data_IF_598465545109
#
_entry.id   IF_598465545109
#
_cell.length_a   1.000
_cell.length_b   1.000
_cell.length_c   1.000
_cell.angle_alpha   90.00
_cell.angle_beta   90.00
_cell.angle_gamma   90.00
#
_symmetry.space_group_name_H-M   'P 1'
#
loop_
_entity.id
_entity.type
_entity.pdbx_description
1 polymer ?
#
# COMPACT_ATOMS: atom_id res chain seq x y z
N UNK A 1 17.38 -12.53 -8.31
CA UNK A 1 16.36 -10.78 -7.97
C UNK A 1 17.62 -10.19 -8.43
N UNK A 2 17.92 -9.52 -9.09
CA UNK A 2 19.21 -8.79 -9.51
C UNK A 2 18.72 -7.55 -8.63
N UNK A 3 19.53 -7.16 -8.04
CA UNK A 3 19.59 -5.57 -6.80
C UNK A 3 19.16 -4.51 -8.19
N UNK A 4 17.99 -4.21 -8.12
CA UNK A 4 17.41 -2.85 -8.85
C UNK A 4 18.67 -2.23 -7.85
N UNK A 5 19.33 -0.97 -8.30
CA UNK A 5 20.00 -0.04 -7.90
C UNK A 5 19.07 0.94 -7.74
N UNK A 6 18.90 1.60 -6.54
CA UNK A 6 17.95 3.08 -6.35
C UNK A 6 18.75 3.87 -7.20
N UNK A 7 20.08 4.35 -7.49
CA UNK A 7 20.35 5.31 -8.17
C UNK A 7 20.55 5.41 -9.71
N UNK A 8 20.17 4.46 -9.91
CA UNK A 8 19.57 3.74 -11.17
C UNK A 8 18.28 4.25 -11.74
N UNK A 9 17.06 3.64 -10.92
CA UNK A 9 16.01 3.88 -11.03
C UNK A 9 15.66 5.36 -10.71
N UNK A 10 16.26 6.00 -9.44
CA UNK A 10 16.31 7.71 -9.99
C UNK A 10 16.33 8.25 -10.94
N UNK A 11 17.88 8.01 -11.28
CA UNK A 11 18.53 8.84 -12.95
C UNK A 11 16.94 8.34 -13.96
N UNK A 12 16.54 7.26 -14.16
CA UNK A 12 15.40 6.24 -15.04
C UNK A 12 14.14 7.66 -14.86
N UNK A 13 14.09 7.69 -13.92
CA UNK A 13 12.68 8.75 -13.41
C UNK A 13 13.09 10.20 -13.83
N UNK A 14 14.08 10.50 -13.12
CA UNK A 14 14.30 11.77 -13.57
C UNK A 14 14.35 12.23 -15.17
N UNK A 15 15.05 11.28 -16.26
CA UNK A 15 15.10 11.23 -17.29
C UNK A 15 13.77 11.44 -18.20
N UNK A 16 12.46 10.98 -17.69
CA UNK A 16 11.13 11.22 -18.21
C UNK A 16 10.59 12.40 -17.64
N UNK A 17 10.43 13.38 -16.24
CA UNK A 17 10.89 14.39 -15.87
C UNK A 17 10.55 15.51 -16.87
N UNK A 18 9.53 16.49 -17.17
CA UNK A 18 8.32 16.40 -16.59
C UNK A 18 7.47 15.51 -17.19
N UNK A 19 6.73 14.70 -16.32
CA UNK A 19 5.67 14.15 -16.89
C UNK A 19 4.41 15.06 -17.55
N UNK A 20 3.99 14.18 -18.80
CA UNK A 20 2.51 15.12 -19.33
C UNK A 20 1.69 14.85 -17.82
N UNK A 21 0.43 15.73 -18.46
CA UNK A 21 -0.76 15.36 -17.82
C UNK A 21 -1.75 14.42 -17.68
N UNK A 22 -1.25 13.61 -18.60
CA UNK A 22 -1.98 12.24 -19.34
C UNK A 22 -1.23 11.41 -18.14
N UNK A 23 0.11 11.00 -17.99
CA UNK A 23 1.23 10.33 -18.04
C UNK A 23 0.99 10.44 -16.23
N UNK A 24 1.09 11.79 -15.64
CA UNK A 24 0.26 12.08 -14.33
C UNK A 24 -1.06 11.35 -14.14
N UNK A 25 -2.10 11.79 -14.58
CA UNK A 25 -3.34 10.78 -14.35
C UNK A 25 -3.22 9.31 -14.43
N UNK A 26 -2.57 8.93 -15.41
CA UNK A 26 -2.10 7.37 -15.73
C UNK A 26 -1.41 7.09 -13.97
N UNK A 27 -0.36 7.18 -13.80
CA UNK A 27 0.05 7.00 -13.25
C UNK A 27 -0.84 7.56 -11.36
N UNK A 28 -1.37 7.95 -11.28
CA UNK A 28 -1.99 8.44 -9.66
C UNK A 28 -3.20 7.56 -9.74
N UNK A 29 -3.82 7.14 -11.10
CA UNK A 29 -5.09 6.00 -11.00
C UNK A 29 -4.11 5.19 -10.39
N UNK A 30 -3.05 4.48 -11.05
CA UNK A 30 -2.36 3.40 -10.93
C UNK A 30 -2.10 2.87 -9.16
N UNK A 31 -1.37 4.36 -8.93
CA UNK A 31 -1.10 4.29 -7.68
C UNK A 31 -2.14 4.33 -6.60
N UNK A 32 -3.41 4.99 -6.66
CA UNK A 32 -4.74 4.88 -6.24
C UNK A 32 -5.21 3.25 -5.87
N UNK A 33 -4.89 2.53 -6.99
CA UNK A 33 -5.41 1.20 -6.81
C UNK A 33 -4.67 0.06 -5.78
N UNK A 34 -2.87 0.51 -6.62
CA UNK A 34 -2.37 -0.60 -5.75
C UNK A 34 -1.78 -0.26 -4.22
N UNK A 35 -1.89 1.18 -4.04
CA UNK A 35 -1.86 1.48 -2.46
C UNK A 35 -2.84 0.79 -1.74
N UNK A 36 -4.07 1.67 -2.06
CA UNK A 36 -5.06 1.04 -1.24
C UNK A 36 -5.51 -0.31 -0.88
N UNK A 37 -5.38 -1.11 -2.20
CA UNK A 37 -5.36 -2.29 -1.99
C UNK A 37 -4.70 -2.92 -1.33
N UNK A 38 -3.21 -3.04 -1.38
CA UNK A 38 -2.25 -3.42 -0.65
C UNK A 38 -1.63 -2.62 1.05
N UNK A 39 -1.90 -1.53 0.84
CA UNK A 39 -1.97 -1.12 2.38
C UNK A 39 -3.63 -1.94 3.49
N UNK A 40 -4.84 -1.94 3.16
CA UNK A 40 -5.58 -2.19 3.36
C UNK A 40 -5.58 -4.17 3.61
N UNK A 41 -4.73 -4.21 2.24
CA UNK A 41 -5.15 -5.69 2.37
C UNK A 41 -4.09 -6.38 3.63
N UNK A 42 -2.72 -5.73 4.19
CA UNK A 42 -2.01 -6.06 4.76
C UNK A 42 -2.58 -6.17 6.11
N UNK A 43 -3.65 -5.15 6.59
CA UNK A 43 -4.09 -4.75 7.73
C UNK A 43 -5.63 -6.30 7.62
N UNK A 44 -5.84 -7.04 6.20
CA UNK A 44 -6.60 -7.58 6.71
C UNK A 44 -7.88 -7.50 5.98
N UNK A 45 -7.90 -6.37 5.51
CA UNK A 45 -9.30 -6.00 4.27
C UNK A 45 -9.04 -7.65 3.50
N UNK A 46 -10.30 -7.81 2.58
CA UNK A 46 -10.83 -8.65 1.94
C UNK A 46 -11.37 -8.51 0.54
N UNK A 47 -11.81 -7.24 0.31
CA UNK A 47 -11.31 -7.02 -1.52
C UNK A 47 -10.51 -7.68 -2.06
N UNK A 48 -10.64 -7.90 -3.30
CA UNK A 48 -9.86 -8.21 -3.98
C UNK A 48 -9.08 -7.13 -4.98
N UNK A 49 -8.26 -7.38 -5.79
CA UNK A 49 -7.24 -6.28 -6.69
C UNK A 49 -8.38 -5.96 -7.55
N UNK A 50 -9.61 -6.69 -7.95
CA UNK A 50 -10.58 -6.06 -9.18
C UNK A 50 -11.67 -5.59 -8.51
N UNK A 51 -12.39 -5.65 -7.47
CA UNK A 51 -13.32 -4.98 -6.52
C UNK A 51 -12.44 -3.75 -6.36
N UNK A 52 -11.58 -3.52 -5.52
CA UNK A 52 -10.98 -2.48 -5.05
C UNK A 52 -10.78 -1.57 -6.61
N UNK A 53 -9.77 -1.82 -7.84
CA UNK A 53 -10.30 -0.76 -8.64
C UNK A 53 -11.94 -0.25 -9.16
N UNK A 54 -12.73 -1.51 -8.74
CA UNK A 54 -13.99 -1.12 -9.66
C UNK A 54 -14.60 -0.18 -8.71
N UNK A 55 -13.97 -0.07 -7.38
CA UNK A 55 -15.08 0.39 -6.57
C UNK A 55 -14.41 1.80 -6.50
N UNK A 56 -13.08 2.02 -6.83
CA UNK A 56 -12.07 3.58 -6.59
C UNK A 56 -12.29 3.86 -7.93
N UNK A 57 -12.24 3.48 -9.32
CA UNK A 57 -12.38 4.02 -10.37
C UNK A 57 -13.58 4.15 -11.08
N UNK A 58 -14.62 3.55 -11.09
CA UNK A 58 -15.92 3.19 -11.28
C UNK A 58 -16.96 3.42 -10.40
N UNK A 59 -17.06 3.13 -9.12
CA UNK A 59 -18.00 3.29 -7.90
C UNK A 59 -18.63 2.42 -7.90
N UNK A 60 -18.57 1.23 -8.31
CA UNK A 60 -19.05 -0.01 -8.33
C UNK A 60 -18.88 -0.64 -7.63
N UNK A 61 -19.52 -1.73 -7.00
CA UNK A 61 -19.58 -2.86 -6.20
C UNK A 61 -19.98 -4.47 -7.01
N UNK A 62 -18.94 -5.28 -6.98
CA UNK A 62 -19.74 -6.31 -7.65
C UNK A 62 -18.87 -7.65 -6.93
N UNK A 63 -19.96 -8.69 -6.89
CA UNK A 63 -19.56 -9.77 -5.94
C UNK A 63 -19.96 -9.37 -4.57
N UNK A 64 -19.47 -10.28 -3.36
CA UNK A 64 -19.72 -10.29 -2.49
C UNK A 64 -18.53 -9.29 -1.72
N UNK A 65 -19.16 -8.27 -1.04
CA UNK A 65 -18.16 -7.66 -0.16
C UNK A 65 -18.49 -7.35 1.30
N UNK A 66 -17.77 -7.17 2.53
CA UNK A 66 -18.21 -7.16 3.85
C UNK A 66 -18.43 -5.45 3.66
N UNK A 67 -19.53 -5.04 4.09
CA UNK A 67 -19.28 -3.56 4.23
C UNK A 67 -18.25 -2.29 4.66
N UNK A 68 -17.99 -2.67 5.98
CA UNK A 68 -16.41 -2.73 6.36
C UNK A 68 -15.47 -2.61 5.72
N UNK A 69 -15.10 -3.53 4.98
CA UNK A 69 -13.87 -3.58 3.56
C UNK A 69 -13.93 -2.35 2.98
N UNK A 70 -15.56 -2.10 1.99
CA UNK A 70 -15.71 -1.10 1.52
C UNK A 70 -15.57 0.42 1.71
N UNK A 71 -15.71 0.56 2.99
CA UNK A 71 -16.15 1.63 3.82
C UNK A 71 -14.58 2.19 3.99
N UNK A 72 -13.47 1.23 5.07
CA UNK A 72 -12.22 1.04 5.26
C UNK A 72 -11.17 1.61 3.94
N UNK A 73 -11.62 1.04 2.52
CA UNK A 73 -11.13 1.39 1.32
C UNK A 73 -11.03 2.99 0.70
N UNK A 74 -12.70 3.42 0.68
CA UNK A 74 -13.22 4.52 0.61
C UNK A 74 -12.25 5.71 1.82
N UNK A 75 -12.14 5.25 3.00
CA UNK A 75 -11.70 6.45 3.73
C UNK A 75 -9.82 6.30 3.40
N UNK A 76 -9.55 5.19 3.07
CA UNK A 76 -8.15 4.92 2.55
C UNK A 76 -7.81 6.35 1.70
N UNK A 77 -8.54 6.09 0.14
CA UNK A 77 -8.64 6.95 -0.70
C UNK A 77 -8.70 8.20 -0.56
N UNK A 78 -9.69 8.47 0.22
CA UNK A 78 -9.83 10.10 1.43
C UNK A 78 -8.47 10.50 1.65
N UNK A 79 -7.26 9.60 2.67
CA UNK A 79 -6.36 9.79 3.05
C UNK A 79 -5.35 9.98 2.05
N UNK A 80 -5.50 9.21 0.99
CA UNK A 80 -4.38 9.35 0.15
C UNK A 80 -4.49 10.81 -0.34
N UNK A 81 -5.61 11.68 -1.38
CA UNK A 81 -6.25 12.71 -1.71
C UNK A 81 -5.07 13.26 -0.64
N UNK A 82 -5.68 13.87 0.75
CA UNK A 82 -5.20 14.38 1.92
C UNK A 82 -3.72 14.52 2.02
N UNK A 83 -3.25 13.20 1.78
CA UNK A 83 -1.61 13.21 1.85
C UNK A 83 -0.72 13.56 0.58
N UNK A 84 -1.55 13.16 -0.43
CA UNK A 84 -1.00 14.57 -1.87
C UNK A 84 -1.05 15.81 -1.80
N UNK A 85 -1.92 16.00 -1.17
CA UNK A 85 -2.48 17.79 -1.51
C UNK A 85 -1.72 18.75 0.25
N UNK A 86 -1.16 17.89 1.10
CA UNK A 86 -0.55 18.40 2.25
C UNK A 86 1.05 18.37 1.68
N UNK A 87 1.58 17.14 1.00
CA UNK A 87 3.03 17.51 0.12
C UNK A 87 2.93 17.71 -0.63
N UNK A 88 1.87 18.68 -1.72
CA UNK A 88 2.41 19.72 -2.30
C UNK A 88 2.67 21.19 -1.66
N UNK A 89 2.20 20.84 -0.50
CA UNK A 89 2.50 22.24 0.09
C UNK A 89 3.88 22.64 0.72
N UNK A 90 4.70 22.94 -0.21
CA UNK A 90 6.43 23.05 0.23
C UNK A 90 6.33 23.56 1.77
N UNK A 91 6.33 24.66 2.09
CA UNK A 91 6.35 25.56 3.19
C UNK A 91 5.69 25.42 4.04
N UNK A 92 4.52 23.89 4.47
CA UNK A 92 4.16 23.74 5.46
C UNK A 92 4.47 22.59 6.32
N UNK A 93 5.10 22.88 6.87
CA UNK A 93 6.29 21.39 7.80
C UNK A 93 4.78 20.44 7.91
N UNK A 94 5.19 18.77 8.49
CA UNK A 94 4.90 18.26 9.03
C UNK A 94 4.12 18.37 10.41
N UNK A 95 3.23 17.98 10.85
CA UNK A 95 2.46 18.25 12.23
C UNK A 95 1.91 17.24 12.52
N UNK A 96 1.91 16.91 14.14
CA UNK A 96 1.04 15.75 14.62
C UNK A 96 -0.33 16.02 14.12
N UNK A 97 -0.94 16.93 14.36
CA UNK A 97 -2.20 17.32 13.96
C UNK A 97 -2.69 17.01 12.71
N UNK A 98 -1.84 16.73 11.32
CA UNK A 98 -2.24 16.18 10.48
C UNK A 98 -1.87 15.19 10.09
N UNK A 99 -0.82 14.28 11.20
CA UNK A 99 -1.44 12.73 11.32
C UNK A 99 -2.09 12.39 12.12
N UNK A 100 -2.69 12.75 13.02
CA UNK A 100 -3.95 12.50 13.71
C UNK A 100 -5.09 12.80 13.08
N UNK A 101 -5.46 13.41 11.77
CA UNK A 101 -6.35 14.37 10.74
C UNK A 101 -6.48 12.68 9.83
N UNK A 102 -5.34 12.79 9.60
CA UNK A 102 -4.98 11.44 8.64
C UNK A 102 -5.90 9.61 9.01
N UNK A 103 -5.36 10.25 10.35
CA UNK A 103 -6.07 8.36 11.75
C UNK A 103 -7.63 8.82 11.51
N UNK A 104 -7.68 10.15 11.54
CA UNK A 104 -8.94 10.13 11.73
C UNK A 104 -10.13 9.90 10.73
N UNK A 105 -9.25 10.07 9.45
CA UNK A 105 -9.65 9.87 8.19
C UNK A 105 -9.73 8.29 8.06
N UNK A 106 -8.89 7.93 8.08
CA UNK A 106 -8.43 6.30 7.76
C UNK A 106 -9.76 5.55 8.95
N UNK A 107 -9.99 5.93 10.47
CA UNK A 107 -11.40 4.79 11.06
C UNK A 107 -12.29 5.78 10.73
N UNK A 108 -12.71 6.78 10.29
CA UNK A 108 -13.75 7.78 10.21
C UNK A 108 -14.24 7.78 11.62
N UNK A 109 -14.86 7.21 12.33
CA UNK A 109 -15.30 7.06 13.81
C UNK A 109 -14.64 6.50 14.95
N UNK A 110 -15.11 6.70 16.02
CA UNK A 110 -14.35 5.90 17.24
C UNK A 110 -15.64 4.49 16.82
N UNK A 111 -15.15 3.51 17.18
CA UNK A 111 -15.71 2.44 17.65
C UNK A 111 -15.29 1.55 18.82
N UNK A 112 -16.31 0.66 18.97
CA UNK A 112 -15.88 -0.92 20.04
C UNK A 112 -15.52 -2.24 19.86
N UNK A 113 -13.87 -2.43 20.38
CA UNK A 113 -13.61 -3.80 20.02
C UNK A 113 -14.18 -4.58 21.54
N UNK A 114 -14.66 -5.51 20.85
CA UNK A 114 -14.97 -6.59 21.74
C UNK A 114 -13.99 -8.08 21.84
N UNK A 115 -13.21 -7.95 23.38
CA UNK A 115 -13.02 -9.17 23.54
C UNK A 115 -13.12 -10.23 23.98
N UNK A 116 -12.58 -11.50 24.17
CA UNK A 116 -13.39 -12.64 25.16
C UNK A 116 -11.49 -12.95 25.78
N UNK A 117 -11.88 -13.00 27.33
CA UNK A 117 -10.56 -13.46 28.17
C UNK A 117 -10.84 -14.99 28.29
N UNK A 118 -9.36 -15.74 28.51
CA UNK A 118 -9.80 -16.47 29.33
C UNK A 118 -10.88 -16.70 30.40
N UNK A 119 -11.67 -18.04 30.43
CA UNK A 119 -12.86 -18.28 31.39
C UNK A 119 -13.93 -17.62 30.53
N UNK A 120 -14.17 -16.82 29.24
CA UNK A 120 -14.83 -16.76 28.79
C UNK A 120 -15.76 -15.52 29.29
N UNK A 121 -15.06 -14.47 29.89
CA UNK A 121 -15.68 -13.20 30.72
C UNK A 121 -15.27 -12.34 28.92
N UNK A 122 -16.09 -11.63 28.99
CA UNK A 122 -16.02 -10.04 27.83
C UNK A 122 -15.49 -9.05 28.31
N UNK A 123 -14.91 -8.77 27.73
CA UNK A 123 -14.33 -7.21 27.59
C UNK A 123 -14.56 -6.13 26.54
N UNK A 124 -14.70 -4.70 26.57
CA UNK A 124 -14.60 -3.91 25.04
C UNK A 124 -13.53 -2.93 25.79
N UNK A 125 -13.55 -2.10 24.86
CA UNK A 125 -12.98 -0.66 24.89
C UNK A 125 -12.78 -0.37 23.85
N UNK A 126 -12.75 1.26 23.76
CA UNK A 126 -13.33 1.77 22.56
C UNK A 126 -11.82 2.78 21.49
N UNK A 127 -11.87 2.16 19.99
CA UNK A 127 -10.86 2.76 20.18
C UNK A 127 -10.79 4.63 19.35
N UNK A 128 -10.40 5.22 19.49
CA UNK A 128 -10.20 6.53 19.30
C UNK A 128 -9.83 6.85 18.12
N UNK A 129 -10.87 7.30 17.24
CA UNK A 129 -10.21 8.27 15.95
C UNK A 129 -9.64 9.45 15.77
N UNK A 130 -8.65 9.51 15.17
CA UNK A 130 -7.62 10.58 15.87
C UNK A 130 -7.23 10.97 16.89
N UNK A 131 -7.15 10.08 18.01
CA UNK A 131 -6.68 10.24 18.79
C UNK A 131 -5.21 9.06 19.50
N UNK A 132 -4.20 9.59 19.89
CA UNK A 132 -3.36 8.79 20.67
C UNK A 132 -3.97 7.80 21.48
N UNK A 133 -3.21 6.64 21.50
CA UNK A 133 -3.33 5.61 22.62
C UNK A 133 -3.43 5.94 24.35
N UNK A 134 -4.68 5.06 24.68
CA UNK A 134 -4.70 5.76 26.26
C UNK A 134 -4.53 4.12 26.79
N UNK A 135 -4.23 3.00 26.15
CA UNK A 135 -4.02 1.86 26.72
C UNK A 135 -2.98 1.42 26.31
N UNK A 136 -1.68 0.29 26.71
CA UNK A 136 -0.82 -0.23 26.32
C UNK A 136 -1.04 -0.92 25.21
N UNK A 137 -0.08 -0.79 23.69
CA UNK A 137 -0.72 -1.89 23.06
C UNK A 137 0.72 -2.87 23.02
N UNK A 138 0.69 -4.20 22.50
CA UNK A 138 1.69 -4.86 22.14
C UNK A 138 1.05 -5.70 20.84
N UNK A 139 2.49 -6.76 20.72
CA UNK A 139 1.51 -7.58 19.87
C UNK A 139 2.64 -9.17 20.15
N UNK A 140 1.95 -10.33 19.45
CA UNK A 140 2.63 -11.64 20.17
C UNK A 140 3.58 -11.75 19.01
N UNK A 141 4.80 -11.54 18.89
CA UNK A 141 5.71 -12.27 17.63
C UNK A 141 5.25 -13.61 17.20
N UNK A 142 5.32 -13.63 15.79
CA UNK A 142 5.70 -15.49 15.64
C UNK A 142 6.34 -16.55 16.27
N UNK A 143 7.18 -15.82 17.41
CA UNK A 143 8.43 -16.69 18.28
C UNK A 143 7.78 -16.63 19.13
N UNK A 144 6.42 -16.10 19.81
CA UNK A 144 5.85 -16.35 20.95
C UNK A 144 6.06 -15.30 21.87
N UNK A 145 6.85 -14.34 21.40
CA UNK A 145 7.97 -13.29 22.33
C UNK A 145 6.74 -11.70 22.26
N UNK A 146 6.26 -11.49 23.58
CA UNK A 146 5.71 -10.22 23.64
C UNK A 146 6.86 -8.70 23.12
N UNK A 147 6.24 -8.12 22.03
CA UNK A 147 6.87 -7.02 21.21
C UNK A 147 5.76 -5.55 21.94
N UNK A 148 6.85 -5.01 22.89
CA UNK A 148 5.89 -3.62 23.60
C UNK A 148 6.64 -2.31 22.54
N UNK A 149 5.49 -1.76 22.26
CA UNK A 149 5.39 -0.29 21.91
C UNK A 149 5.50 0.67 23.34
N UNK A 150 5.74 1.73 22.74
CA UNK A 150 5.81 3.17 23.64
C UNK A 150 4.51 2.88 24.74
N UNK A 151 4.86 3.74 25.54
CA UNK A 151 3.53 3.58 26.86
C UNK A 151 2.99 4.82 26.71
N UNK A 152 1.69 4.57 26.55
CA UNK A 152 0.59 5.98 26.14
C UNK A 152 0.87 7.14 26.80
N UNK A 153 1.89 7.15 27.74
CA UNK A 153 2.12 8.13 28.62
C UNK A 153 3.56 8.78 28.22
N UNK A 154 4.28 8.29 27.45
CA UNK A 154 5.48 8.56 26.21
C UNK A 154 4.47 9.06 24.57
N UNK A 155 3.70 8.76 24.29
CA UNK A 155 3.60 8.54 22.91
C UNK A 155 3.54 10.01 22.23
N UNK A 156 2.58 10.88 23.14
CA UNK A 156 2.53 12.25 22.84
C UNK A 156 4.27 13.24 22.89
N UNK A 157 4.44 12.61 23.92
CA UNK A 157 5.87 13.54 23.57
C UNK A 157 6.91 12.93 22.48
N UNK A 158 6.61 11.47 22.12
CA UNK A 158 7.82 10.20 21.31
C UNK A 158 7.53 11.31 19.91
N UNK A 159 6.11 11.05 19.79
CA UNK A 159 5.70 11.68 18.72
C UNK A 159 5.88 13.18 18.22
N UNK A 160 5.88 13.89 19.39
CA UNK A 160 6.86 15.25 19.22
C UNK A 160 7.99 15.42 18.52
N UNK A 161 8.92 14.78 19.29
CA UNK A 161 10.09 14.48 18.58
C UNK A 161 10.54 14.08 17.67
N UNK A 162 9.65 13.06 17.37
CA UNK A 162 9.77 12.09 15.67
C UNK A 162 9.21 13.23 14.74
N UNK A 163 8.25 14.09 15.06
CA UNK A 163 7.59 15.35 13.91
C UNK A 163 8.96 16.58 14.11
N UNK A 164 9.63 16.63 15.11
CA UNK A 164 9.72 18.14 15.06
C UNK A 164 11.41 17.51 14.64
N UNK A 165 12.26 16.57 14.96
CA UNK A 165 13.14 15.62 14.21
C UNK A 165 12.95 15.51 12.82
N UNK A 166 12.04 15.17 12.24
CA UNK A 166 11.61 14.96 10.70
C UNK A 166 12.20 16.17 10.10
N UNK A 167 11.28 16.94 10.29
CA UNK A 167 11.58 18.64 10.06
C UNK A 167 12.59 19.30 9.91
N UNK A 168 13.03 19.31 10.84
CA UNK A 168 14.77 19.67 11.17
C UNK A 168 15.66 18.69 10.36
N UNK A 169 15.79 17.25 10.44
CA UNK A 169 16.39 16.71 8.92
C UNK A 169 16.28 17.26 7.65
N UNK A 170 14.65 17.13 7.19
CA UNK A 170 14.60 17.86 6.44
C UNK A 170 15.02 19.33 5.66
N UNK A 171 14.94 20.01 6.59
CA UNK A 171 15.49 21.08 6.39
C UNK A 171 16.99 21.39 6.55
N UNK A 172 17.72 20.18 6.92
CA UNK A 172 19.01 20.19 6.76
C UNK A 172 19.92 19.30 5.58
N UNK A 173 18.65 18.92 4.73
CA UNK A 173 18.51 18.26 3.71
C UNK A 173 20.07 16.92 3.57
N UNK A 174 20.37 16.77 4.94
CA UNK A 174 21.75 15.20 4.79
C UNK A 174 21.53 14.26 4.37
N UNK A 175 19.87 13.65 5.07
CA UNK A 175 19.42 12.57 4.43
C UNK A 175 18.83 12.96 3.03
N UNK A 176 18.92 11.55 1.97
CA UNK A 176 18.06 11.41 1.35
C UNK A 176 17.03 11.62 1.51
N UNK A 177 15.30 11.58 0.49
CA UNK A 177 14.25 11.29 0.77
C UNK A 177 13.77 9.70 1.07
N UNK A 178 14.71 8.81 0.43
CA UNK A 178 14.61 7.88 0.85
C UNK A 178 14.77 6.96 2.09
N UNK A 179 16.27 7.46 2.91
CA UNK A 179 16.64 7.70 3.64
C UNK A 179 15.82 7.84 5.24
N UNK A 180 15.07 9.56 4.94
CA UNK A 180 14.26 10.20 5.83
C UNK A 180 13.18 9.45 5.92
N UNK A 181 12.51 8.79 4.79
CA UNK A 181 11.18 7.84 4.73
C UNK A 181 11.34 6.64 5.61
N UNK A 182 12.21 5.58 5.56
CA UNK A 182 12.59 4.75 6.26
C UNK A 182 12.82 4.49 7.63
N UNK A 183 13.71 6.01 7.90
CA UNK A 183 13.73 6.25 9.62
C UNK A 183 12.51 6.93 9.65
N UNK A 184 11.72 7.43 9.22
CA UNK A 184 10.38 7.93 9.95
C UNK A 184 9.57 6.94 10.36
N UNK A 185 9.53 6.05 9.14
CA UNK A 185 8.75 4.80 9.20
C UNK A 185 8.58 3.93 9.95
N UNK A 186 10.15 3.55 10.68
CA UNK A 186 10.70 2.58 11.64
C UNK A 186 10.29 3.36 12.98
N UNK A 187 10.73 4.54 13.00
CA UNK A 187 10.71 5.33 14.49
C UNK A 187 9.19 5.08 14.81
N UNK A 188 8.38 5.72 13.32
CA UNK A 188 6.90 5.57 14.01
C UNK A 188 5.83 4.51 14.39
N UNK A 189 6.68 3.35 13.49
CA UNK A 189 5.87 2.11 14.14
C UNK A 189 7.07 1.70 15.61
N UNK A 190 7.85 2.02 15.89
CA UNK A 190 8.29 2.08 17.55
C UNK A 190 7.31 2.42 18.25
N UNK A 191 6.90 3.75 18.31
CA UNK A 191 6.29 4.40 19.12
C UNK A 191 4.82 3.24 19.05
N UNK A 192 4.20 3.33 17.78
CA UNK A 192 2.89 2.58 17.38
C UNK A 192 1.95 3.83 18.27
N UNK A 193 1.48 5.51 17.65
CA UNK A 193 1.24 6.11 18.79
C UNK A 193 -0.66 5.81 19.13
N UNK A 194 -1.43 4.75 17.89
CA UNK A 194 -2.72 4.86 17.71
C UNK A 194 -3.01 3.50 18.23
N UNK A 195 -3.80 3.24 18.77
CA UNK A 195 -4.46 2.13 19.27
C UNK A 195 -4.68 0.68 17.95
N UNK A 196 -5.09 1.56 16.52
CA UNK A 196 -5.31 0.90 15.82
C UNK A 196 -4.71 1.94 14.69
N UNK A 197 -4.65 1.07 13.14
CA UNK A 197 -4.47 1.93 11.84
C UNK A 197 -2.65 2.31 11.90
N UNK A 198 -2.03 2.13 12.60
CA UNK A 198 -0.81 2.56 12.69
C UNK A 198 -0.05 2.11 11.16
N UNK A 199 -0.05 0.77 10.98
CA UNK A 199 0.63 -0.14 9.86
C UNK A 199 -0.23 1.51 8.58
N UNK A 200 -1.16 1.82 8.55
CA UNK A 200 -1.71 2.25 7.13
C UNK A 200 -1.27 3.30 6.94
N UNK A 201 -1.23 4.53 8.70
CA UNK A 201 -0.50 5.39 8.82
C UNK A 201 1.10 5.77 8.34
N UNK A 202 1.75 4.97 8.78
CA UNK A 202 3.38 4.85 8.40
C UNK A 202 3.10 4.75 6.82
N UNK A 203 2.63 3.50 5.86
CA UNK A 203 3.10 3.77 5.01
C UNK A 203 2.56 5.09 4.01
N UNK A 204 1.12 5.76 4.71
CA UNK A 204 0.83 7.04 3.68
C UNK A 204 2.14 8.45 4.31
N UNK A 205 2.41 8.09 5.26
CA UNK A 205 3.66 9.31 5.71
C UNK A 205 4.95 9.02 5.03
N UNK A 206 4.99 7.55 4.64
CA UNK A 206 6.30 7.46 3.33
C UNK A 206 6.00 7.82 2.23
N UNK A 207 4.86 8.12 1.91
CA UNK A 207 4.40 8.46 0.54
C UNK A 207 4.59 9.95 0.68
N UNK A 208 3.81 10.73 1.80
CA UNK A 208 4.09 11.87 2.15
C UNK A 208 5.45 12.54 1.71
N UNK A 209 6.45 11.88 2.53
CA UNK A 209 8.00 12.30 2.17
C UNK A 209 8.13 12.00 0.95
N UNK A 210 8.37 11.17 -0.10
CA UNK A 210 9.05 10.71 -0.79
C UNK A 210 8.13 11.36 -2.21
N UNK A 211 7.06 11.93 -1.82
CA UNK A 211 6.08 13.37 -2.84
C UNK A 211 6.43 14.48 -2.46
N UNK A 212 6.60 15.21 -1.26
CA UNK A 212 7.06 16.01 -0.78
C UNK A 212 8.93 16.28 -1.38
N UNK A 213 9.27 15.55 -1.77
CA UNK A 213 10.60 15.74 -2.73
C UNK A 213 10.65 14.90 -3.97
N UNK A 214 9.26 14.94 -4.80
CA UNK A 214 9.36 14.70 -6.15
C UNK A 214 9.46 13.77 -6.65
N UNK A 215 9.77 12.79 -5.53
CA UNK A 215 9.75 11.25 -5.68
C UNK A 215 8.49 10.49 -5.84
N UNK A 216 8.27 9.77 -7.21
CA UNK A 216 7.16 8.69 -7.09
C UNK A 216 6.71 7.91 -6.01
N UNK A 217 5.81 8.11 -5.83
CA UNK A 217 4.84 7.26 -4.35
C UNK A 217 5.24 5.52 -4.64
N UNK A 218 5.43 5.21 -3.60
CA UNK A 218 5.59 3.66 -3.83
C UNK A 218 4.47 2.85 -3.23
N UNK A 219 4.44 1.44 -3.38
CA UNK A 219 3.33 0.71 -2.61
C UNK A 219 4.27 -0.61 -1.96
N UNK A 220 4.27 -0.60 -1.00
CA UNK A 220 4.70 -1.99 -0.11
C UNK A 220 3.75 -3.25 -0.40
N UNK A 221 3.78 -3.96 -0.98
CA UNK A 221 2.64 -5.23 -2.10
C UNK A 221 2.91 -6.27 -0.73
N UNK A 222 1.19 -5.97 -0.53
CA UNK A 222 0.67 -7.54 0.75
C UNK A 222 0.83 -8.73 0.45
N UNK A 223 1.42 -9.51 -0.91
CA UNK A 223 2.28 -10.73 -1.08
C UNK A 223 3.51 -10.64 -0.78
N UNK A 224 4.36 -9.65 -0.65
CA UNK A 224 5.49 -9.29 0.29
C UNK A 224 5.54 -9.07 1.86
N UNK A 225 4.03 -9.29 2.71
CA UNK A 225 4.21 -9.02 3.79
C UNK A 225 5.09 -9.61 4.99
N UNK A 226 5.11 -10.53 4.60
CA UNK A 226 6.36 -11.86 5.11
C UNK A 226 7.67 -11.17 5.34
N UNK A 227 7.91 -10.53 4.20
CA UNK A 227 9.85 -9.91 3.87
C UNK A 227 9.47 -8.45 5.01
N UNK A 228 8.28 -7.76 4.46
CA UNK A 228 8.34 -6.53 4.75
C UNK A 228 8.44 -6.34 6.49
N UNK A 229 8.17 -7.78 6.90
CA UNK A 229 7.82 -7.61 8.87
C UNK A 229 9.06 -8.36 8.96
N UNK A 230 9.42 -9.49 8.64
CA UNK A 230 10.97 -9.68 8.76
C UNK A 230 11.72 -8.76 8.68
N UNK A 231 11.89 -8.08 7.99
CA UNK A 231 12.77 -6.71 7.75
C UNK A 231 12.81 -5.61 9.09
N UNK A 232 11.64 -5.57 9.40
CA UNK A 232 10.89 -4.81 10.64
C UNK A 232 11.94 -5.45 12.01
N UNK A 233 11.60 -7.04 11.84
CA UNK A 233 11.87 -7.94 13.08
C UNK A 233 13.55 -7.82 13.29
N UNK A 234 14.09 -8.06 11.79
CA UNK A 234 15.82 -8.17 12.29
C UNK A 234 16.38 -6.70 12.62
N UNK A 235 15.78 -5.53 12.48
CA UNK A 235 15.82 -4.07 12.42
C UNK A 235 15.69 -4.28 14.16
N UNK A 236 14.90 -4.56 14.63
CA UNK A 236 14.04 -4.53 16.09
C UNK A 236 15.02 -5.28 16.68
N UNK A 237 15.57 -6.06 16.29
CA UNK A 237 16.95 -7.23 16.95
C UNK A 237 18.52 -6.48 17.17
N UNK A 238 18.50 -5.63 15.91
CA UNK A 238 19.59 -4.67 16.50
C UNK A 238 19.26 -3.46 17.14
N UNK A 239 18.46 -3.23 17.39
CA UNK A 239 18.30 -1.60 18.08
C UNK A 239 17.90 -1.83 19.28
N UNK A 240 17.17 -3.38 19.56
CA UNK A 240 16.73 -3.58 21.18
C UNK A 240 14.98 -3.36 21.35
N UNK A 241 14.40 -3.91 22.10
CA UNK A 241 13.10 -4.26 22.95
C UNK A 241 12.92 -2.80 23.35
N UNK A 242 13.68 -1.93 24.10
CA UNK A 242 13.10 -0.94 24.50
C UNK A 242 12.43 0.36 23.45
N UNK A 243 11.22 0.86 23.78
CA UNK A 243 10.73 1.49 22.85
C UNK A 243 11.16 2.95 22.27
N UNK A 244 11.81 3.60 23.36
CA UNK A 244 12.26 4.74 23.08
C UNK A 244 13.46 5.28 22.75
N UNK A 245 14.15 3.88 22.68
CA UNK A 245 15.30 3.75 22.11
C UNK A 245 15.57 3.78 20.67
N UNK A 246 13.68 2.51 20.18
CA UNK A 246 13.67 2.35 18.69
C UNK A 246 12.91 3.82 17.88
N UNK A 247 12.40 4.15 18.88
CA UNK A 247 11.80 5.87 18.62
C UNK A 247 12.85 7.05 17.98
N UNK A 248 14.02 6.69 18.63
CA UNK A 248 15.30 7.38 18.29
C UNK A 248 16.33 6.86 17.62
N UNK A 249 16.09 5.10 16.81
CA UNK A 249 17.07 4.52 16.16
C UNK A 249 17.49 5.18 14.98
N UNK A 250 18.85 5.48 14.49
CA UNK A 250 19.57 5.95 13.34
C UNK A 250 19.40 4.91 12.34
N UNK A 251 20.35 5.26 11.37
CA UNK A 251 20.73 4.37 9.52
C UNK A 251 21.52 3.38 10.17
N UNK A 252 22.50 3.62 10.94
CA UNK A 252 23.10 2.06 11.28
C UNK A 252 22.20 0.96 11.89
N UNK A 253 21.49 1.59 12.96
CA UNK A 253 20.86 0.65 13.66
C UNK A 253 19.36 -0.26 13.17
N UNK A 254 19.02 0.57 11.80
CA UNK A 254 18.19 0.18 11.38
C UNK A 254 18.12 -0.77 9.34
N UNK A 255 19.21 -0.57 9.64
CA UNK A 255 20.23 -1.53 7.91
C UNK A 255 19.34 -2.85 7.36
N UNK A 256 19.05 -3.41 8.09
CA UNK A 256 18.06 -4.62 7.32
C UNK A 256 16.83 -4.08 6.95
N UNK A 257 15.94 -3.13 7.59
CA UNK A 257 14.60 -2.30 6.92
C UNK A 257 15.40 -1.59 6.27
N UNK A 258 16.45 -0.52 6.19
CA UNK A 258 16.53 -0.24 4.96
C UNK A 258 17.00 -0.31 4.06
N UNK A 259 18.05 -1.70 3.80
CA UNK A 259 17.83 -2.18 2.39
C UNK A 259 16.78 -2.90 2.30
N UNK A 260 15.73 -3.63 2.94
CA UNK A 260 14.77 -3.68 2.10
C UNK A 260 13.78 -2.80 1.96
N UNK A 261 13.79 -1.69 2.44
CA UNK A 261 12.89 -0.26 1.86
C UNK A 261 13.45 0.24 0.63
N UNK A 262 14.75 0.55 0.05
CA UNK A 262 15.24 0.85 -0.76
C UNK A 262 15.56 -0.56 -1.80
N UNK A 263 15.37 -1.24 -2.03
CA UNK A 263 14.74 -2.24 -2.77
C UNK A 263 13.42 -2.05 -3.19
N UNK A 264 12.39 -2.52 -2.50
CA UNK A 264 10.89 -1.73 -2.68
C UNK A 264 10.83 -0.36 -3.41
N UNK A 265 11.70 0.84 -3.01
CA UNK A 265 11.79 1.52 -3.79
C UNK A 265 12.23 1.83 -5.11
N UNK A 266 13.26 0.84 -4.99
CA UNK A 266 14.33 1.05 -6.64
C UNK A 266 13.20 0.04 -7.57
N UNK A 267 12.28 -0.75 -7.04
CA UNK A 267 11.69 -2.16 -7.76
C UNK A 267 9.97 -0.83 -8.26
N UNK A 268 9.68 0.24 -7.58
CA UNK A 268 8.26 0.60 -7.49
C UNK A 268 8.77 1.84 -8.15
N UNK A 269 9.67 2.30 -8.52
CA UNK A 269 10.13 3.53 -9.59
C UNK A 269 10.58 3.15 -11.15
N UNK A 270 11.44 2.02 -10.64
CA UNK A 270 11.69 1.34 -12.42
C UNK A 270 9.81 0.75 -13.05
N UNK A 271 9.05 -0.02 -11.97
CA UNK A 271 7.85 0.02 -12.71
C UNK A 271 7.05 0.61 -13.08
N UNK A 272 7.15 1.98 -12.31
CA UNK A 272 6.62 3.16 -13.06
C UNK A 272 7.00 3.67 -14.15
N UNK A 273 8.25 3.99 -14.72
CA UNK A 273 9.13 4.15 -15.58
C UNK A 273 8.54 3.44 -16.60
N UNK A 274 8.53 1.91 -16.33
CA UNK A 274 8.18 0.56 -17.18
C UNK A 274 6.81 1.29 -18.07
N UNK A 275 5.94 1.60 -16.77
CA UNK A 275 4.58 1.45 -17.36
C UNK A 275 4.35 2.92 -18.04
N UNK A 276 5.13 4.01 -18.06
CA UNK A 276 4.84 5.16 -18.52
C UNK A 276 5.29 4.95 -19.97
N UNK A 277 6.50 4.47 -19.78
CA UNK A 277 7.71 4.19 -21.40
C UNK A 277 7.84 3.50 -22.09
N UNK A 278 7.24 1.73 -21.45
CA UNK A 278 6.95 1.03 -22.51
C UNK A 278 5.78 0.84 -23.61
N UNK A 279 5.96 -0.06 -24.74
CA UNK A 279 4.50 0.04 -25.61
C UNK A 279 3.99 -1.05 -24.03
N UNK A 280 2.35 -0.48 -24.58
CA UNK A 280 1.36 -1.30 -23.58
C UNK A 280 0.44 -2.51 -24.04
N UNK A 281 0.13 -2.16 -25.76
CA UNK A 281 -0.40 -3.06 -26.49
C UNK A 281 -1.02 -4.16 -26.17
N UNK A 282 0.14 -5.30 -25.71
CA UNK A 282 0.11 -6.79 -25.34
C UNK A 282 0.19 -7.00 -24.08
N UNK A 283 0.70 -5.92 -23.36
CA UNK A 283 0.86 -6.06 -21.93
C UNK A 283 0.04 -5.55 -20.76
N UNK A 284 -0.59 -6.36 -19.66
CA UNK A 284 -1.26 -5.88 -18.78
C UNK A 284 -0.75 -6.14 -17.54
N UNK A 285 -1.04 -5.10 -16.79
CA UNK A 285 -0.46 -4.50 -15.20
C UNK A 285 -1.72 -4.78 -14.09
N UNK A 286 -1.31 -5.93 -13.17
CA UNK A 286 -2.29 -6.16 -11.91
C UNK A 286 -1.53 -5.96 -11.20
N UNK A 287 -1.63 -5.35 -9.90
CA UNK A 287 -0.97 -5.02 -8.48
C UNK A 287 0.30 -4.60 -8.59
N UNK A 288 0.76 -4.51 -9.87
CA UNK A 288 2.42 -3.62 -9.81
C UNK A 288 3.04 -4.93 -10.76
N UNK A 289 2.36 -6.13 -11.36
CA UNK A 289 3.09 -6.91 -12.20
C UNK A 289 2.96 -6.76 -13.74
N UNK A 290 4.10 -6.70 -13.99
CA UNK A 290 3.73 -6.60 -15.74
C UNK A 290 3.74 -8.00 -15.83
N UNK A 291 2.48 -8.32 -17.19
CA UNK A 291 2.77 -9.34 -17.87
C UNK A 291 2.41 -9.25 -19.51
N UNK A 292 3.49 -9.74 -19.83
CA UNK A 292 3.70 -9.61 -21.89
C UNK A 292 2.65 -10.33 -22.40
N UNK A 293 1.82 -10.42 -23.24
CA UNK A 293 1.84 -11.76 -23.82
C UNK A 293 2.13 -11.32 -25.72
N UNK A 294 1.86 -12.70 -26.17
CA UNK A 294 2.50 -12.79 -27.67
C UNK A 294 1.34 -12.12 -28.41
N UNK A 295 0.51 -11.95 -27.95
CA UNK A 295 -0.79 -11.90 -28.87
C UNK A 295 -1.83 -10.45 -28.49
N UNK A 296 -2.04 -9.42 -28.68
CA UNK A 296 -2.71 -8.44 -27.64
C UNK A 296 -3.96 -8.87 -27.28
N UNK A 297 -4.44 -9.85 -28.12
CA UNK A 297 -5.82 -9.65 -27.79
C UNK A 297 -6.26 -10.57 -26.23
N UNK A 298 -5.14 -11.01 -25.56
CA UNK A 298 -4.79 -11.58 -24.10
C UNK A 298 -5.01 -10.70 -22.95
N UNK A 299 -4.15 -9.23 -23.54
CA UNK A 299 -4.45 -8.10 -22.49
C UNK A 299 -5.87 -7.24 -22.78
N UNK A 300 -5.84 -7.59 -23.99
CA UNK A 300 -7.52 -6.57 -24.20
C UNK A 300 -8.48 -7.34 -23.10
N UNK A 301 -8.70 -8.85 -23.37
CA UNK A 301 -9.71 -9.29 -22.33
C UNK A 301 -9.37 -9.40 -21.01
N UNK A 302 -8.38 -9.39 -20.61
CA UNK A 302 -8.30 -9.12 -18.92
C UNK A 302 -8.29 -7.59 -18.74
N UNK A 303 -8.16 -6.69 -19.19
CA UNK A 303 -8.82 -5.10 -19.53
C UNK A 303 -9.99 -4.74 -19.47
N UNK A 304 -10.63 -5.57 -20.09
CA UNK A 304 -11.90 -5.67 -20.72
C UNK A 304 -13.05 -6.30 -19.33
N UNK A 305 -12.28 -7.17 -18.54
CA UNK A 305 -13.51 -8.00 -17.31
C UNK A 305 -12.59 -7.56 -16.14
N UNK A 306 -11.49 -6.45 -15.88
CA UNK A 306 -11.50 -6.17 -15.06
C UNK A 306 -12.65 -4.80 -14.90
N UNK A 307 -12.53 -3.94 -16.35
CA UNK A 307 -13.52 -2.67 -15.97
C UNK A 307 -15.01 -3.43 -16.36
N UNK A 308 -15.48 -4.49 -16.62
CA UNK A 308 -16.90 -5.08 -16.73
C UNK A 308 -16.84 -6.00 -16.54
N UNK A 309 -16.65 -7.00 -15.26
CA UNK A 309 -16.76 -7.85 -14.86
C UNK A 309 -17.35 -9.19 -15.51
N UNK A 310 -18.77 -8.75 -15.37
CA UNK A 310 -20.07 -9.85 -16.01
C UNK A 310 -19.93 -9.62 -17.38
N UNK A 311 -18.76 -9.09 -18.39
CA UNK A 311 -18.95 -9.48 -19.76
C UNK A 311 -19.50 -10.96 -20.41
N UNK A 312 -19.69 -10.67 -21.00
CA UNK A 312 -20.78 -12.00 -22.24
C UNK A 312 -19.49 -12.02 -23.10
N UNK A 313 -19.35 -13.51 -23.79
CA UNK A 313 -18.90 -14.47 -24.68
C UNK A 313 -19.41 -13.19 -26.30
N UNK A 314 -20.16 -13.08 -26.09
CA UNK A 314 -21.00 -12.09 -27.05
C UNK A 314 -20.04 -10.90 -27.42
N UNK A 315 -20.49 -10.26 -26.54
CA UNK A 315 -19.38 -8.89 -26.01
C UNK A 315 -18.42 -8.89 -26.12
N UNK A 316 -17.42 -9.96 -26.17
CA UNK A 316 -16.24 -10.37 -26.21
C UNK A 316 -16.02 -10.17 -27.29
N UNK A 317 -17.06 -11.10 -28.27
CA UNK A 317 -16.99 -11.10 -29.98
C UNK A 317 -16.84 -9.73 -30.49
N UNK A 318 -17.72 -9.04 -30.24
CA UNK A 318 -17.92 -7.76 -30.69
C UNK A 318 -16.68 -6.69 -30.18
N UNK A 319 -16.34 -6.65 -29.36
CA UNK A 319 -15.33 -5.85 -28.59
C UNK A 319 -13.86 -6.30 -29.26
N UNK A 320 -13.44 -7.13 -29.66
CA UNK A 320 -12.27 -7.57 -29.96
C UNK A 320 -12.27 -8.20 -31.44
N UNK A 321 -13.42 -7.69 -32.12
CA UNK A 321 -14.14 -8.38 -33.30
C UNK A 321 -13.34 -9.37 -33.94
N UNK A 322 -13.50 -10.86 -32.84
CA UNK A 322 -12.73 -11.89 -33.47
C UNK A 322 -14.26 -12.96 -33.42
N UNK A 323 -14.02 -13.91 -33.80
CA UNK A 323 -15.40 -14.92 -33.57
C UNK A 323 -15.23 -15.53 -32.63
N UNK A 324 -16.48 -16.87 -32.43
CA UNK A 324 -16.67 -17.08 -30.56
C UNK A 324 -15.81 -18.03 -30.61
N UNK A 325 -15.48 -18.86 -31.35
CA UNK A 325 -14.19 -19.90 -31.65
C UNK A 325 -12.95 -19.23 -31.05
N UNK A 326 -13.00 -18.51 -31.09
CA UNK A 326 -11.39 -17.48 -31.05
C UNK A 326 -11.62 -16.97 -29.42
N UNK A 327 -12.60 -16.48 -28.92
CA UNK A 327 -13.10 -16.00 -27.75
C UNK A 327 -12.93 -16.77 -26.85
N UNK A 328 -13.31 -18.36 -27.08
CA UNK A 328 -13.65 -19.17 -26.03
C UNK A 328 -11.73 -19.88 -25.95
N UNK A 329 -11.68 -19.77 -27.02
CA UNK A 329 -9.65 -20.74 -27.02
C UNK A 329 -8.82 -19.84 -26.10
N UNK A 330 -9.10 -18.63 -26.07
CA UNK A 330 -7.97 -17.53 -25.14
C UNK A 330 -8.78 -17.48 -24.12
N UNK A 331 -10.17 -17.80 -23.56
CA UNK A 331 -10.75 -18.15 -22.32
C UNK A 331 -10.09 -19.06 -21.73
N UNK A 332 -10.25 -20.46 -22.31
CA UNK A 332 -9.48 -21.61 -21.97
C UNK A 332 -7.95 -21.14 -21.49
N UNK A 333 -7.35 -20.75 -22.64
CA UNK A 333 -5.51 -20.38 -22.14
C UNK A 333 -5.46 -19.30 -21.14
N UNK A 334 -6.31 -18.54 -20.93
CA UNK A 334 -6.37 -17.96 -19.80
C UNK A 334 -6.60 -18.33 -18.63
N UNK A 335 -7.78 -18.68 -18.42
CA UNK A 335 -8.00 -19.67 -17.68
C UNK A 335 -6.46 -20.83 -17.10
N UNK A 336 -6.24 -21.95 -18.01
CA UNK A 336 -4.95 -22.54 -17.56
C UNK A 336 -3.67 -21.93 -17.23
N UNK A 337 -3.52 -20.78 -17.56
CA UNK A 337 -2.22 -19.82 -16.95
C UNK A 337 -2.61 -19.40 -15.78
N UNK A 338 -3.99 -19.49 -15.02
CA UNK A 338 -4.06 -18.71 -14.23
C UNK A 338 -4.48 -17.48 -13.84
N UNK A 339 -4.71 -16.93 -14.74
CA UNK A 339 -5.00 -15.23 -15.01
C UNK A 339 -6.06 -14.98 -14.76
N UNK A 340 -7.17 -16.45 -15.14
CA UNK A 340 -8.93 -15.71 -14.53
C UNK A 340 -9.09 -17.69 -13.95
N UNK A 341 -10.36 -16.81 -13.41
CA UNK A 341 -11.40 -18.50 -12.66
C UNK A 341 -12.10 -18.50 -13.77
N UNK A 342 -13.19 -19.14 -13.56
CA UNK A 342 -14.80 -19.21 -14.22
C UNK A 342 -15.85 -18.90 -13.56
N UNK A 343 -16.46 -18.12 -14.30
CA UNK A 343 -17.72 -17.34 -13.69
C UNK A 343 -18.21 -17.93 -12.78
N UNK A 344 -18.94 -17.44 -11.71
CA UNK A 344 -19.28 -17.82 -10.50
C UNK A 344 -20.76 -18.19 -10.61
N UNK A 345 -21.63 -18.40 -9.93
CA UNK A 345 -22.86 -18.23 -10.35
C UNK A 345 -23.82 -17.20 -10.15
N UNK A 346 -23.21 -15.56 -10.48
CA UNK A 346 -23.43 -14.48 -10.61
C UNK A 346 -22.98 -13.97 -12.19
N UNK A 347 -22.34 -14.89 -12.56
CA UNK A 347 -22.01 -14.85 -14.10
C UNK A 347 -20.91 -13.98 -13.95
N UNK A 348 -19.76 -13.93 -12.94
CA UNK A 348 -18.95 -12.55 -12.66
C UNK A 348 -17.53 -13.25 -13.17
N UNK A 349 -16.47 -12.86 -13.73
CA UNK A 349 -14.96 -13.43 -14.58
C UNK A 349 -14.76 -12.77 -13.13
N UNK A 350 -13.69 -13.35 -12.43
CA UNK A 350 -12.84 -12.88 -11.57
C UNK A 350 -11.48 -13.28 -12.14
N UNK A 351 -10.92 -11.92 -12.62
CA UNK A 351 -9.37 -11.76 -12.66
C UNK A 351 -8.38 -11.86 -11.59
N UNK A 352 -7.44 -12.84 -12.14
CA UNK A 352 -6.23 -13.00 -10.36
C UNK A 352 -4.90 -13.16 -11.81
N UNK A 353 -3.65 -13.18 -10.50
CA UNK A 353 -2.27 -13.97 -10.82
C UNK A 353 -2.46 -14.83 -9.85
N UNK A 354 -2.22 -15.93 -10.35
CA UNK A 354 -2.27 -17.10 -9.65
C UNK A 354 -0.64 -17.69 -9.80
N UNK A 355 0.32 -17.44 -8.51
CA UNK A 355 1.72 -17.60 -8.46
C UNK A 355 1.92 -19.17 -9.07
N UNK A 356 2.92 -19.03 -9.66
CA UNK A 356 3.42 -19.73 -10.54
C UNK A 356 4.14 -21.37 -9.33
N UNK A 357 2.86 -22.44 -9.48
CA UNK A 357 3.83 -23.41 -8.72
C UNK A 357 5.25 -23.85 -9.00
#
# INVERSE_FOLDING_TARGET
MKYLNAPKAIAAWNAIQPLSDRDRERLNRKFTVDFNFNSNHIEGNTLTYGQTELLLLFGKVVGEAEMKDLEEMKASDVGIKMMQEQAGIKDMPLTQNFIRQLHKTLLREDYTVYRELPGGQQTSYVIHAGRYKTRPNSVITRYGDRFEYAAPEETAALMADLVDWYNKEESKGKLSPIELAALFHYRYIRIHPFEDGNGRIARLIVNYILARHDYPMIVIRSRDKKKYLEALHQADLEVGSTPSIGAHADLNHIRPFLRYFIAVVAEEIYNDVRFLTEPDENVWWYDGQRVEFRTLNYAKILRIMQSQPSVTINSLCEQLSINKSAVQRLLTSLKEKGYIEAKNDEGIWRVIITPSV
#
